data_IF_573173376687
#
_entry.id   IF_573173376687
#
_cell.length_a   1.000
_cell.length_b   1.000
_cell.length_c   1.000
_cell.angle_alpha   90.00
_cell.angle_beta   90.00
_cell.angle_gamma   90.00
#
_symmetry.space_group_name_H-M   'P 1'
#
loop_
_entity.id
_entity.type
_entity.pdbx_description
1 polymer ?
#
# COMPACT_ATOMS: atom_id res chain seq x y z
N UNK A 1 -29.57 -6.99 6.79
CA UNK A 1 -28.94 -6.88 5.39
C UNK A 1 -27.69 -7.01 6.29
N UNK A 2 -26.57 -7.97 5.03
CA UNK A 2 -25.71 -8.25 5.92
C UNK A 2 -23.82 -7.13 5.49
N UNK A 3 -23.45 -6.73 6.08
CA UNK A 3 -22.60 -5.34 6.40
C UNK A 3 -22.00 -5.29 5.21
N UNK A 4 -21.85 -6.42 4.03
CA UNK A 4 -20.86 -6.58 2.57
C UNK A 4 -21.70 -5.45 1.61
N UNK A 5 -23.37 -5.97 1.82
CA UNK A 5 -23.89 -5.11 0.99
C UNK A 5 -24.33 -3.43 1.06
N UNK A 6 -23.50 -3.17 2.28
CA UNK A 6 -24.01 -1.72 2.53
C UNK A 6 -22.72 -0.80 1.91
N UNK A 7 -21.60 -1.45 2.03
CA UNK A 7 -20.49 -1.42 1.37
C UNK A 7 -19.96 -0.97 0.02
N UNK A 8 -20.67 -1.34 -0.87
CA UNK A 8 -21.15 -1.20 -2.51
C UNK A 8 -21.76 -0.67 -2.79
N UNK A 9 -22.89 0.33 -2.20
CA UNK A 9 -24.14 0.95 -2.20
C UNK A 9 -23.48 2.74 -2.88
N UNK A 10 -24.02 2.59 -4.09
CA UNK A 10 -23.80 4.16 -4.97
C UNK A 10 -22.00 4.22 -5.39
N UNK A 11 -20.89 2.89 -5.23
CA UNK A 11 -19.61 3.01 -5.27
C UNK A 11 -19.67 3.30 -6.81
N UNK A 12 -18.77 4.26 -7.25
CA UNK A 12 -18.31 4.47 -8.52
C UNK A 12 -16.89 4.37 -8.52
N UNK A 13 -16.13 4.03 -7.87
CA UNK A 13 -14.83 4.31 -7.96
C UNK A 13 -13.85 3.50 -6.81
N UNK A 14 -13.02 3.13 -6.90
CA UNK A 14 -12.39 2.67 -5.88
C UNK A 14 -10.85 2.83 -5.96
N UNK A 15 -10.13 2.86 -4.28
CA UNK A 15 -8.94 3.15 -4.74
C UNK A 15 -8.37 2.13 -3.65
N UNK A 16 -7.16 1.26 -4.53
CA UNK A 16 -6.66 0.44 -3.63
C UNK A 16 -5.30 0.26 -3.37
N UNK A 17 -4.89 -0.05 -1.88
CA UNK A 17 -3.42 0.18 -1.71
C UNK A 17 -2.57 -0.46 -2.17
N UNK A 18 -1.06 -0.57 -2.53
CA UNK A 18 0.11 -0.82 -3.29
C UNK A 18 0.20 -2.00 -2.47
N UNK A 19 1.27 -2.23 -1.41
CA UNK A 19 1.87 -2.76 -0.38
C UNK A 19 1.29 -3.92 0.12
N UNK A 20 1.44 -4.69 0.47
CA UNK A 20 0.12 -5.67 1.23
C UNK A 20 -0.79 -6.01 0.30
N UNK A 21 -1.46 -5.14 -0.17
CA UNK A 21 -2.77 -5.24 -1.12
C UNK A 21 -2.62 -6.16 -2.82
N UNK A 22 -1.77 -5.04 -3.46
CA UNK A 22 -1.49 -5.75 -4.89
C UNK A 22 -0.34 -6.01 -5.08
N UNK A 23 0.70 -5.86 -4.15
CA UNK A 23 2.35 -6.20 -4.49
C UNK A 23 3.04 -6.83 -3.23
N UNK A 24 3.87 -7.42 -3.16
CA UNK A 24 4.59 -7.71 -2.04
C UNK A 24 6.35 -7.91 -2.19
N UNK A 25 6.97 -7.75 -1.30
CA UNK A 25 8.85 -7.77 -1.29
C UNK A 25 9.00 -8.74 -1.65
N UNK A 26 9.70 -9.17 -2.62
CA UNK A 26 10.09 -10.90 -3.07
C UNK A 26 11.31 -10.65 -3.77
N UNK A 27 12.21 -11.13 -2.81
CA UNK A 27 12.21 -11.89 -1.44
C UNK A 27 12.02 -11.20 -0.39
N UNK A 28 11.56 -11.64 0.58
CA UNK A 28 10.37 -10.56 1.85
C UNK A 28 11.60 -9.77 2.47
N UNK A 29 11.35 -8.40 3.00
CA UNK A 29 12.25 -7.19 3.45
C UNK A 29 13.32 -8.23 4.33
N UNK A 30 12.95 -9.02 5.27
CA UNK A 30 13.76 -9.37 6.42
C UNK A 30 14.75 -10.10 5.96
N UNK A 31 14.93 -11.04 4.16
CA UNK A 31 15.79 -11.59 3.97
C UNK A 31 16.54 -10.61 3.02
N UNK A 32 16.33 -9.19 2.63
CA UNK A 32 17.15 -8.63 1.65
C UNK A 32 17.48 -8.10 2.94
N UNK A 33 17.30 -7.51 3.72
CA UNK A 33 18.11 -6.99 5.09
C UNK A 33 19.34 -7.50 5.86
N UNK A 34 18.66 -9.11 5.72
CA UNK A 34 20.16 -9.94 6.63
C UNK A 34 20.90 -10.44 5.66
N UNK A 35 21.08 -10.18 4.30
CA UNK A 35 21.31 -10.72 3.25
C UNK A 35 22.61 -9.06 2.92
N UNK A 36 21.94 -8.11 2.73
CA UNK A 36 22.68 -7.02 2.58
C UNK A 36 23.88 -6.87 4.00
N UNK A 37 23.21 -7.48 5.88
CA UNK A 37 24.49 -7.33 6.48
C UNK A 37 25.15 -8.12 6.19
N UNK A 38 24.83 -9.70 5.90
CA UNK A 38 26.02 -10.74 5.29
C UNK A 38 27.26 -10.17 4.60
N UNK A 39 26.74 -9.52 3.25
CA UNK A 39 28.02 -8.75 2.99
C UNK A 39 28.61 -7.61 3.30
N UNK A 40 28.47 -7.40 4.46
CA UNK A 40 29.35 -6.73 5.71
C UNK A 40 29.72 -7.35 6.81
N UNK A 41 29.65 -8.92 6.43
CA UNK A 41 30.63 -9.62 7.51
C UNK A 41 29.42 -9.77 8.68
N UNK A 42 28.08 -8.96 8.87
CA UNK A 42 27.61 -9.29 9.86
C UNK A 42 26.21 -10.30 9.58
N UNK A 43 26.42 -11.39 10.65
CA UNK A 43 25.07 -12.07 10.31
C UNK A 43 24.11 -12.14 11.28
N UNK A 44 22.76 -11.91 11.05
CA UNK A 44 21.19 -11.58 11.71
C UNK A 44 20.51 -12.40 11.27
N UNK A 45 19.59 -12.94 12.15
CA UNK A 45 18.65 -13.77 11.76
C UNK A 45 17.47 -12.81 11.30
N UNK A 46 16.58 -13.32 10.34
CA UNK A 46 15.85 -13.11 9.78
C UNK A 46 14.31 -12.59 10.64
N UNK A 47 13.99 -13.11 11.56
CA UNK A 47 13.26 -13.20 12.52
C UNK A 47 13.15 -11.90 13.43
N UNK A 48 14.98 -11.46 13.62
CA UNK A 48 15.20 -10.64 14.68
C UNK A 48 15.38 -9.26 13.42
N UNK A 49 15.64 -8.97 12.56
CA UNK A 49 15.60 -8.25 11.15
C UNK A 49 13.74 -7.60 10.81
N UNK A 50 12.88 -8.83 10.76
CA UNK A 50 11.53 -8.65 10.92
C UNK A 50 11.02 -7.67 12.51
N UNK A 51 11.50 -8.26 13.83
CA UNK A 51 11.09 -7.52 14.84
C UNK A 51 11.14 -6.30 14.92
N UNK A 52 12.50 -6.34 14.35
CA UNK A 52 13.37 -4.84 14.53
C UNK A 52 12.42 -3.77 13.42
N UNK A 53 12.45 -4.37 12.59
CA UNK A 53 11.85 -3.69 10.96
C UNK A 53 10.20 -2.94 11.76
N UNK A 54 8.99 -4.08 11.73
CA UNK A 54 8.05 -3.54 12.48
C UNK A 54 8.23 -2.73 13.38
N UNK A 55 9.01 -2.62 14.41
CA UNK A 55 8.93 -2.30 15.60
C UNK A 55 9.79 -0.34 14.75
N UNK A 56 10.56 -0.02 13.85
CA UNK A 56 10.94 1.27 13.37
C UNK A 56 10.04 1.63 12.33
N UNK A 57 9.64 0.76 11.53
CA UNK A 57 8.42 0.98 10.60
C UNK A 57 7.07 2.04 11.39
N UNK A 58 7.10 1.30 12.08
CA UNK A 58 5.55 2.22 12.84
C UNK A 58 6.05 3.33 13.59
N UNK A 59 7.31 3.56 13.91
CA UNK A 59 8.16 4.63 15.06
C UNK A 59 7.93 5.68 13.97
N UNK A 60 8.66 5.86 13.29
CA UNK A 60 9.34 6.85 12.38
C UNK A 60 7.78 7.08 11.11
N UNK A 61 6.70 7.41 11.56
CA UNK A 61 5.73 7.64 10.74
C UNK A 61 5.47 9.52 10.73
N UNK A 62 6.17 10.10 11.66
CA UNK A 62 6.60 11.26 12.18
C UNK A 62 7.62 12.20 11.89
N UNK A 63 7.75 12.66 10.56
CA UNK A 63 8.55 14.15 10.60
C UNK A 63 8.30 15.03 11.21
N UNK A 64 8.95 15.52 12.20
CA UNK A 64 8.84 16.62 12.74
C UNK A 64 8.88 17.57 12.42
N UNK A 65 9.49 18.02 11.21
CA UNK A 65 10.21 18.99 10.40
C UNK A 65 9.21 19.35 9.77
N UNK A 66 8.30 18.42 9.26
CA UNK A 66 6.94 18.57 8.25
C UNK A 66 5.51 18.70 8.91
N UNK A 67 5.48 18.02 10.00
CA UNK A 67 3.99 18.64 10.71
C UNK A 67 3.59 16.61 10.56
N UNK A 68 2.62 16.91 11.20
CA UNK A 68 2.12 15.39 11.24
C UNK A 68 1.73 14.81 10.18
N UNK A 69 2.12 13.59 9.69
CA UNK A 69 1.53 13.01 8.57
C UNK A 69 2.43 13.70 6.80
N UNK A 70 2.79 14.70 6.98
CA UNK A 70 3.24 15.44 5.99
C UNK A 70 4.82 14.41 5.25
N UNK A 71 4.42 14.70 4.02
CA UNK A 71 5.83 14.02 3.33
C UNK A 71 5.96 14.56 1.94
N UNK A 72 7.75 14.02 1.58
CA UNK A 72 8.00 14.42 0.48
C UNK A 72 8.58 13.45 0.20
N UNK A 73 9.55 13.64 -1.01
CA UNK A 73 10.50 12.92 -1.41
C UNK A 73 11.98 12.65 -0.49
N UNK A 74 12.14 13.68 -0.20
CA UNK A 74 13.73 14.63 0.75
C UNK A 74 13.48 13.84 2.02
N UNK A 75 11.76 13.52 2.54
CA UNK A 75 11.58 13.42 4.08
C UNK A 75 11.55 11.78 3.81
N UNK A 76 11.08 11.06 2.66
CA UNK A 76 11.18 9.51 2.53
C UNK A 76 12.25 9.01 2.65
N UNK A 77 13.25 9.56 1.76
CA UNK A 77 14.60 9.68 1.62
C UNK A 77 15.41 9.17 3.19
N UNK A 78 14.94 10.33 3.93
CA UNK A 78 15.63 10.33 5.18
C UNK A 78 14.77 9.38 6.24
N UNK A 79 13.90 9.14 6.29
CA UNK A 79 13.00 8.07 6.70
C UNK A 79 13.39 6.89 6.90
N UNK A 80 13.42 6.47 5.43
CA UNK A 80 14.31 4.89 5.37
C UNK A 80 15.64 4.74 5.74
N UNK A 81 16.44 6.26 5.66
CA UNK A 81 17.89 5.84 6.06
C UNK A 81 17.89 5.53 7.40
N UNK A 82 16.93 6.23 8.17
CA UNK A 82 17.08 5.86 9.79
C UNK A 82 16.35 4.80 10.07
N UNK A 83 15.39 4.25 9.43
CA UNK A 83 15.07 2.61 9.22
C UNK A 83 15.73 1.98 9.20
N UNK A 84 16.60 1.36 8.40
CA UNK A 84 17.88 1.03 7.62
C UNK A 84 18.39 0.76 9.04
N UNK A 85 19.26 2.11 9.51
CA UNK A 85 20.02 2.93 10.25
C UNK A 85 19.54 1.88 11.47
N UNK A 86 18.56 1.88 11.91
CA UNK A 86 17.90 1.35 12.94
C UNK A 86 17.57 -0.27 13.46
N UNK A 87 17.46 -0.54 12.07
CA UNK A 87 16.85 -2.52 11.90
C UNK A 87 18.65 -2.77 12.10
N UNK A 88 19.52 -2.60 11.35
CA UNK A 88 21.07 -2.60 11.46
C UNK A 88 21.66 -2.19 12.11
N UNK A 89 21.76 -1.63 13.28
CA UNK A 89 22.71 -0.68 13.79
C UNK A 89 24.11 -0.99 13.66
N UNK A 90 24.26 -2.32 13.76
CA UNK A 90 25.44 -3.19 13.66
C UNK A 90 26.77 -2.98 12.74
N UNK A 91 26.08 -2.74 11.47
CA UNK A 91 26.94 -2.48 9.79
C UNK A 91 27.79 -1.64 10.37
N UNK A 92 29.04 -1.79 10.16
CA UNK A 92 30.50 -1.18 9.60
C UNK A 92 29.77 0.14 8.54
N UNK A 93 29.51 0.06 7.63
CA UNK A 93 28.96 0.90 6.77
C UNK A 93 27.73 1.14 6.50
N UNK A 94 26.66 1.76 7.58
CA UNK A 94 25.38 1.88 7.15
C UNK A 94 24.80 2.52 6.25
N UNK A 95 25.60 3.61 5.42
CA UNK A 95 25.31 4.22 4.62
C UNK A 95 25.65 3.41 3.21
N UNK A 96 26.09 2.73 3.18
CA UNK A 96 26.35 1.77 1.65
C UNK A 96 24.99 0.91 1.70
N UNK A 97 24.94 0.34 3.58
CA UNK A 97 23.92 -0.55 3.29
C UNK A 97 22.34 0.16 2.98
N UNK A 98 22.19 1.15 3.21
CA UNK A 98 20.99 2.07 2.97
C UNK A 98 21.16 2.20 1.35
N UNK A 99 22.19 2.75 0.87
CA UNK A 99 22.05 2.81 -0.65
C UNK A 99 21.54 1.55 -1.68
N UNK A 100 22.37 0.76 -0.94
CA UNK A 100 21.89 -0.92 -1.30
C UNK A 100 20.77 -1.16 -1.42
N UNK A 101 19.54 -1.04 -0.14
CA UNK A 101 18.53 -1.04 0.06
C UNK A 101 17.54 0.02 -0.30
N UNK A 102 17.76 0.97 -0.39
CA UNK A 102 17.12 1.98 -1.32
C UNK A 102 17.37 1.36 -2.75
N UNK A 103 17.89 1.24 -3.59
CA UNK A 103 18.75 0.98 -5.25
C UNK A 103 17.42 -0.85 -5.27
N UNK A 104 18.04 -1.31 -4.32
CA UNK A 104 16.90 -2.59 -4.17
C UNK A 104 15.38 -2.66 -4.55
N UNK A 105 14.83 -1.76 -3.46
CA UNK A 105 13.42 -2.08 -3.44
C UNK A 105 12.81 -0.44 -4.17
N UNK A 106 13.66 0.15 -5.24
CA UNK A 106 13.09 1.01 -6.44
C UNK A 106 12.72 0.13 -7.55
N UNK A 107 13.55 -0.94 -7.24
CA UNK A 107 13.57 -2.58 -9.00
C UNK A 107 12.61 -3.12 -9.16
N UNK A 108 11.38 -3.49 -9.88
CA UNK A 108 10.39 -4.12 -10.06
C UNK A 108 11.28 -5.51 -9.81
N UNK A 109 12.10 -5.73 -10.13
CA UNK A 109 12.38 -7.22 -9.48
C UNK A 109 12.70 -7.57 -7.77
N UNK A 110 12.21 -6.56 -7.31
CA UNK A 110 11.97 -6.64 -5.91
C UNK A 110 10.93 -6.98 -5.09
N UNK A 111 9.64 -7.00 -6.22
CA UNK A 111 8.00 -6.90 -6.21
C UNK A 111 7.83 -8.15 -6.54
N UNK A 112 6.51 -8.48 -6.40
CA UNK A 112 5.91 -9.39 -7.10
C UNK A 112 4.47 -8.96 -7.02
N UNK A 113 3.32 -8.88 -7.79
CA UNK A 113 2.02 -8.97 -7.56
C UNK A 113 1.59 -10.04 -7.16
N UNK A 114 0.25 -10.19 -6.24
CA UNK A 114 -0.17 -11.11 -5.89
C UNK A 114 -1.01 -11.49 -7.59
N UNK A 115 -1.42 -12.95 -7.21
CA UNK A 115 -1.95 -13.82 -8.69
C UNK A 115 -3.26 -13.51 -8.86
N UNK A 116 -3.97 -12.96 -7.63
CA UNK A 116 -5.43 -11.83 -7.39
C UNK A 116 -5.58 -10.76 -8.55
N UNK A 117 -4.47 -10.18 -8.58
CA UNK A 117 -3.64 -8.68 -9.11
C UNK A 117 -4.64 -8.31 -10.78
N UNK A 118 -3.85 -8.99 -11.27
CA UNK A 118 -4.49 -9.09 -12.73
C UNK A 118 -5.65 -9.26 -13.46
N UNK A 119 -6.36 -10.39 -12.61
CA UNK A 119 -7.66 -10.31 -12.80
C UNK A 119 -8.93 -9.67 -12.33
N UNK A 120 -8.24 -8.94 -11.26
CA UNK A 120 -9.31 -7.33 -10.61
C UNK A 120 -9.26 -6.15 -11.43
N UNK A 121 -7.85 -6.38 -12.04
CA UNK A 121 -7.23 -5.26 -12.48
C UNK A 121 -8.43 -4.95 -14.01
N UNK A 122 -8.88 -6.31 -14.56
CA UNK A 122 -9.45 -6.48 -15.85
C UNK A 122 -10.43 -6.36 -15.46
N UNK A 123 -11.38 -6.42 -14.37
CA UNK A 123 -12.31 -6.53 -14.48
C UNK A 123 -13.33 -5.55 -13.61
N UNK A 124 -12.31 -4.57 -12.93
CA UNK A 124 -12.62 -3.08 -12.50
C UNK A 124 -12.78 -2.10 -14.04
N UNK A 125 -11.49 -2.24 -14.87
CA UNK A 125 -11.65 -1.75 -16.54
C UNK A 125 -13.10 -2.57 -17.01
N UNK A 126 -13.21 -3.59 -16.96
CA UNK A 126 -14.46 -4.29 -17.59
C UNK A 126 -15.70 -3.21 -17.42
N UNK A 127 -16.25 -3.27 -16.32
CA UNK A 127 -17.43 -2.67 -15.62
C UNK A 127 -17.26 -0.88 -15.69
N UNK A 128 -16.08 -0.74 -16.49
CA UNK A 128 -16.04 1.13 -16.22
C UNK A 128 -15.81 1.66 -14.61
N UNK A 129 -15.29 0.89 -13.66
CA UNK A 129 -15.29 1.86 -12.50
C UNK A 129 -14.14 1.89 -13.10
N UNK A 130 -14.00 3.53 -11.83
CA UNK A 130 -12.60 4.03 -12.15
C UNK A 130 -11.89 3.80 -10.79
N UNK A 131 -10.84 3.58 -10.88
CA UNK A 131 -10.03 3.41 -10.25
C UNK A 131 -8.47 4.18 -9.64
N UNK A 132 -7.69 3.97 -9.05
CA UNK A 132 -6.27 4.27 -8.42
C UNK A 132 -5.51 3.38 -7.58
N UNK A 133 -4.69 3.28 -7.71
CA UNK A 133 -3.24 2.84 -6.46
C UNK A 133 -2.53 3.76 -5.83
N UNK A 134 -3.24 3.90 -4.65
CA UNK A 134 -2.58 4.65 -3.63
C UNK A 134 -1.89 4.40 -2.55
N UNK A 135 -0.73 4.55 -2.50
CA UNK A 135 0.52 3.93 -1.43
C UNK A 135 0.93 5.11 -0.46
N UNK A 136 1.17 5.47 0.42
CA UNK A 136 2.58 5.60 1.49
C UNK A 136 3.79 4.77 0.80
N UNK A 137 4.69 5.67 0.00
CA UNK A 137 5.57 5.18 -0.71
C UNK A 137 6.06 6.62 -1.47
N UNK A 138 7.27 6.56 -2.12
CA UNK A 138 7.99 7.56 -2.89
C UNK A 138 7.85 7.47 -4.58
N UNK A 139 8.46 8.21 -5.00
CA UNK A 139 8.46 8.19 -6.42
C UNK A 139 8.65 6.76 -7.03
N UNK A 140 9.53 6.34 -6.24
CA UNK A 140 10.23 4.55 -7.15
C UNK A 140 8.93 3.76 -7.41
N UNK A 141 7.82 4.27 -6.82
CA UNK A 141 6.48 2.99 -7.02
C UNK A 141 6.19 3.14 -8.47
N UNK A 142 6.41 3.94 -9.15
CA UNK A 142 5.83 4.38 -10.28
C UNK A 142 7.17 3.16 -11.40
N UNK A 143 8.17 3.10 -11.26
CA UNK A 143 9.13 2.47 -11.81
C UNK A 143 9.02 0.73 -11.30
N UNK A 144 8.57 0.57 -10.28
CA UNK A 144 7.94 -1.07 -9.63
C UNK A 144 6.89 -1.26 -10.55
N UNK A 145 5.74 -0.52 -10.43
CA UNK A 145 4.13 -0.50 -11.39
C UNK A 145 4.56 -0.68 -13.08
N UNK A 146 5.05 0.21 -13.20
CA UNK A 146 5.47 -0.10 -14.79
C UNK A 146 6.26 -1.35 -15.20
N UNK A 147 7.01 -2.42 -14.36
CA UNK A 147 7.92 -3.10 -14.53
C UNK A 147 7.04 -4.09 -14.09
N UNK A 148 5.72 -4.30 -13.50
CA UNK A 148 5.09 -5.11 -13.16
C UNK A 148 4.47 -5.62 -14.38
N UNK A 149 4.23 -7.08 -14.90
CA UNK A 149 3.35 -6.75 -15.93
C UNK A 149 1.64 -6.77 -15.63
N UNK A 150 0.84 -7.21 -14.41
CA UNK A 150 -0.42 -7.23 -14.32
C UNK A 150 -0.92 -5.22 -14.32
N UNK A 151 0.52 -4.72 -13.62
CA UNK A 151 -0.33 -3.40 -13.55
C UNK A 151 1.07 -2.31 -14.27
N UNK A 152 1.17 -2.59 -15.45
CA UNK A 152 2.08 -2.00 -15.65
C UNK A 152 0.83 -0.96 -16.49
N UNK A 153 0.02 -0.87 -17.01
CA UNK A 153 -0.69 0.05 -17.69
C UNK A 153 -1.14 0.86 -16.59
N UNK A 154 -0.80 0.74 -15.18
CA UNK A 154 -1.63 1.81 -13.91
C UNK A 154 -0.90 2.71 -13.46
N UNK A 155 0.26 2.95 -14.45
CA UNK A 155 1.14 4.13 -13.87
C UNK A 155 0.82 5.21 -13.90
N UNK A 156 -0.48 5.59 -14.76
CA UNK A 156 -0.86 7.33 -14.69
C UNK A 156 -2.16 7.28 -14.17
N UNK A 157 -2.23 5.91 -12.77
CA UNK A 157 -3.59 6.03 -12.04
C UNK A 157 -2.78 5.31 -10.83
N UNK A 158 -1.37 6.06 -10.08
CA UNK A 158 -0.71 5.94 -9.17
C UNK A 158 -1.00 7.39 -8.25
N UNK A 159 -1.46 7.33 -7.06
CA UNK A 159 -1.22 8.34 -5.84
C UNK A 159 -0.68 7.95 -4.81
N UNK A 160 0.73 8.55 -4.77
CA UNK A 160 1.94 8.71 -4.14
C UNK A 160 2.13 9.57 -3.06
N UNK A 161 2.41 9.37 -1.82
CA UNK A 161 2.23 10.29 -0.30
C UNK A 161 2.85 11.00 -0.66
N UNK A 162 4.45 10.75 -1.12
CA UNK A 162 5.69 11.99 -1.68
C UNK A 162 5.14 13.24 -2.88
N UNK A 163 4.19 12.73 -3.21
CA UNK A 163 4.29 13.18 -4.48
C UNK A 163 2.87 14.57 -4.05
N UNK A 164 1.53 13.87 -3.06
CA UNK A 164 0.75 14.33 -2.36
C UNK A 164 1.00 15.32 -1.45
N UNK A 165 2.01 15.00 -0.88
CA UNK A 165 2.72 16.29 0.12
C UNK A 165 2.14 15.64 1.51
N UNK A 166 1.38 14.40 0.92
CA UNK A 166 0.51 13.89 2.52
C UNK A 166 0.57 12.44 2.74
N UNK A 167 0.81 11.43 4.15
CA UNK A 167 0.34 10.31 3.96
C UNK A 167 -0.59 9.73 4.18
N UNK A 168 -1.39 8.54 3.99
CA UNK A 168 -2.55 7.81 4.78
C UNK A 168 -1.93 7.78 5.85
N UNK A 169 -3.03 8.33 7.06
CA UNK A 169 -4.44 8.53 7.13
C UNK A 169 -4.72 9.77 6.98
N UNK A 170 -4.10 11.13 6.61
CA UNK A 170 -4.06 12.10 6.48
C UNK A 170 -5.29 12.42 5.61
N UNK A 171 -6.92 13.03 5.88
CA UNK A 171 -7.73 12.89 4.68
C UNK A 171 -7.45 13.98 3.42
N UNK A 172 -6.38 14.63 3.43
CA UNK A 172 -5.90 15.39 2.00
C UNK A 172 -5.41 14.11 0.68
N UNK A 173 -4.90 13.08 1.18
CA UNK A 173 -4.32 11.83 0.63
C UNK A 173 -5.88 11.39 -0.48
N UNK A 174 -6.63 10.95 0.24
CA UNK A 174 -7.71 10.39 -0.28
C UNK A 174 -8.54 11.17 -0.79
N UNK A 175 -8.87 12.98 -0.62
CA UNK A 175 -9.46 13.74 -1.02
C UNK A 175 -8.48 14.01 -2.87
N UNK A 176 -7.07 13.92 -3.20
CA UNK A 176 -6.63 13.90 -3.89
C UNK A 176 -6.74 12.68 -4.73
N UNK A 177 -6.78 11.35 -3.93
CA UNK A 177 -7.55 10.14 -4.66
C UNK A 177 -8.84 10.26 -5.62
N UNK A 178 -9.24 11.25 -4.77
CA UNK A 178 -10.94 11.16 -4.92
C UNK A 178 -11.18 11.97 -6.27
N UNK A 179 -10.14 13.42 -6.34
CA UNK A 179 -10.14 14.40 -6.88
C UNK A 179 -9.24 13.97 -8.50
N UNK A 180 -8.17 12.89 -8.25
CA UNK A 180 -7.65 12.73 -9.90
C UNK A 180 -8.76 11.21 -10.35
N UNK A 181 -10.04 10.47 -9.68
CA UNK A 181 -10.98 9.66 -10.56
C UNK A 181 -11.88 11.15 -10.76
N UNK A 182 -12.21 12.31 -10.73
CA UNK A 182 -13.43 12.86 -11.07
C UNK A 182 -14.63 12.80 -9.87
N UNK A 183 -14.38 11.77 -8.90
CA UNK A 183 -15.55 11.42 -7.70
C UNK A 183 -15.83 12.26 -6.31
N UNK A 184 -16.41 11.86 -6.04
CA UNK A 184 -17.04 12.52 -4.25
C UNK A 184 -16.41 11.33 -3.39
N UNK A 185 -15.75 11.60 -2.42
CA UNK A 185 -15.55 10.83 -1.45
C UNK A 185 -16.23 9.79 -1.27
N UNK A 186 -18.24 10.18 -1.23
CA UNK A 186 -18.99 9.23 -0.95
C UNK A 186 -19.30 8.01 -1.81
N UNK A 187 -18.65 7.78 -2.93
CA UNK A 187 -18.82 7.31 -4.12
C UNK A 187 -17.85 6.38 -4.20
N UNK A 188 -16.60 6.67 -3.15
CA UNK A 188 -15.18 5.50 -3.48
C UNK A 188 -15.31 5.04 -2.28
N UNK A 189 -14.64 3.74 -3.02
CA UNK A 189 -14.43 2.34 -1.52
C UNK A 189 -12.74 2.39 -1.75
N UNK A 190 -12.24 2.48 -0.58
CA UNK A 190 -10.97 2.31 -0.17
C UNK A 190 -10.61 1.04 -0.02
N UNK A 191 -9.72 0.01 -0.36
CA UNK A 191 -9.43 -1.55 -0.03
C UNK A 191 -8.32 -1.12 0.03
N UNK A 192 -7.41 -1.85 1.19
CA UNK A 192 -6.49 -2.20 1.33
C UNK A 192 -6.02 -3.51 3.11
N UNK A 193 -4.84 -3.47 3.16
CA UNK A 193 -4.36 -4.08 3.95
C UNK A 193 -4.78 -3.57 5.70
N UNK A 194 -4.18 -2.08 6.06
CA UNK A 194 -4.05 -1.36 7.04
C UNK A 194 -5.01 -0.81 7.23
N UNK A 195 -5.55 -1.42 8.28
CA UNK A 195 -6.82 -0.74 8.96
C UNK A 195 -7.46 0.76 9.60
N UNK A 196 -5.80 0.92 9.86
CA UNK A 196 -5.92 2.79 9.99
C UNK A 196 -5.85 3.43 8.41
N UNK A 197 -4.98 3.15 7.39
CA UNK A 197 -4.61 3.85 6.40
C UNK A 197 -5.59 3.21 5.58
N UNK A 198 -6.37 1.87 5.66
CA UNK A 198 -7.61 1.57 3.73
C UNK A 198 -8.63 1.66 4.53
N UNK A 199 -9.33 1.98 6.52
CA UNK A 199 -10.26 1.80 6.52
C UNK A 199 -10.80 3.06 6.92
N UNK A 200 -10.28 3.07 8.54
CA UNK A 200 -10.59 4.24 9.57
C UNK A 200 -10.27 5.70 8.94
N UNK A 201 -8.89 5.84 8.12
CA UNK A 201 -8.45 7.26 7.25
C UNK A 201 -9.64 7.35 6.36
N UNK A 202 -10.21 7.16 5.33
CA UNK A 202 -11.11 6.77 4.44
C UNK A 202 -12.69 7.53 5.06
N UNK A 203 -12.80 6.81 6.04
CA UNK A 203 -14.15 6.43 6.59
C UNK A 203 -13.83 8.23 7.06
N UNK A 204 -13.33 8.60 8.07
CA UNK A 204 -12.98 9.99 8.52
C UNK A 204 -12.49 11.44 7.18
N UNK A 205 -12.32 10.40 5.90
CA UNK A 205 -12.32 11.85 4.56
C UNK A 205 -13.85 11.33 3.84
N UNK A 206 -14.95 10.69 4.04
CA UNK A 206 -16.08 10.59 3.77
C UNK A 206 -15.92 9.67 2.36
N UNK A 207 -14.90 8.94 2.82
CA UNK A 207 -15.23 7.56 1.60
C UNK A 207 -15.68 6.77 2.63
N UNK A 208 -15.65 5.29 1.95
CA UNK A 208 -15.61 3.96 2.86
C UNK A 208 -14.34 3.36 2.09
N UNK A 209 -14.49 2.21 3.74
CA UNK A 209 -13.10 1.34 3.99
C UNK A 209 -13.42 0.04 3.82
N UNK A 210 -13.08 -0.60 3.36
CA UNK A 210 -12.59 -1.94 3.42
C UNK A 210 -11.44 -2.86 3.65
N UNK A 211 -11.38 -3.62 4.71
CA UNK A 211 -10.11 -4.41 4.81
C UNK A 211 -9.63 -5.53 4.33
N UNK A 212 -8.60 -5.84 3.36
CA UNK A 212 -8.03 -6.81 3.03
C UNK A 212 -7.04 -7.44 3.86
N UNK A 213 -7.52 -9.09 4.25
CA UNK A 213 -7.50 -9.54 5.14
C UNK A 213 -6.24 -10.67 4.35
N UNK A 214 -5.29 -11.07 3.72
CA UNK A 214 -4.69 -11.66 2.90
C UNK A 214 -4.29 -12.93 3.71
N UNK A 215 -3.73 -12.53 5.13
CA UNK A 215 -3.14 -13.67 6.13
C UNK A 215 -4.18 -14.50 7.31
N UNK A 216 -5.66 -14.03 7.71
CA UNK A 216 -6.38 -13.99 8.11
C UNK A 216 -6.58 -13.85 9.41
N UNK A 217 -5.46 -12.97 9.83
CA UNK A 217 -4.57 -12.80 11.19
C UNK A 217 -5.66 -11.45 11.86
N UNK A 218 -6.44 -11.21 11.31
CA UNK A 218 -7.36 -9.82 12.05
C UNK A 218 -8.75 -10.45 12.55
N UNK A 219 -9.64 -9.94 13.92
CA UNK A 219 -10.58 -10.16 14.38
C UNK A 219 -11.92 -9.86 13.70
N UNK A 220 -12.68 -10.34 13.64
CA UNK A 220 -13.91 -9.65 12.46
C UNK A 220 -14.75 -8.47 13.11
N UNK A 221 -13.96 -7.68 13.57
CA UNK A 221 -14.27 -6.51 14.19
C UNK A 221 -14.88 -5.04 12.95
N UNK A 222 -14.34 -5.51 11.81
CA UNK A 222 -14.20 -4.49 10.78
C UNK A 222 -14.59 -5.65 9.38
N UNK A 223 -14.94 -4.70 8.71
CA UNK A 223 -15.71 -5.29 7.21
C UNK A 223 -14.49 -5.71 6.34
N UNK A 224 -14.39 -7.10 6.38
CA UNK A 224 -13.23 -7.83 5.54
C UNK A 224 -13.22 -8.82 4.48
N UNK A 225 -12.18 -8.92 3.53
CA UNK A 225 -12.25 -9.87 2.81
C UNK A 225 -10.97 -9.91 2.72
N UNK A 226 -10.80 -11.62 2.10
CA UNK A 226 -9.26 -12.77 2.16
C UNK A 226 -8.46 -11.66 1.05
N UNK A 227 -9.15 -11.35 -0.08
CA UNK A 227 -8.37 -11.25 -1.41
C UNK A 227 -9.11 -10.42 -2.54
N UNK A 228 -8.54 -10.33 -3.56
CA UNK A 228 -9.22 -9.58 -4.86
C UNK A 228 -10.42 -10.31 -5.08
N UNK A 229 -10.11 -11.52 -5.39
CA UNK A 229 -11.36 -12.36 -6.01
C UNK A 229 -12.89 -12.19 -5.07
N UNK A 230 -12.43 -12.04 -3.86
CA UNK A 230 -13.89 -12.25 -3.04
C UNK A 230 -14.31 -10.99 -3.06
N UNK A 231 -13.24 -9.77 -3.44
CA UNK A 231 -13.87 -8.31 -4.27
C UNK A 231 -14.23 -8.43 -5.11
N UNK A 232 -13.92 -8.73 -6.06
CA UNK A 232 -14.70 -8.72 -7.35
C UNK A 232 -15.79 -9.37 -7.35
N UNK A 233 -16.17 -11.29 -6.48
CA UNK A 233 -17.13 -11.42 -6.61
C UNK A 233 -18.28 -10.97 -5.63
N UNK A 234 -18.07 -9.92 -4.47
CA UNK A 234 -18.74 -9.38 -4.36
C UNK A 234 -19.40 -7.70 -4.98
N UNK A 235 -18.33 -7.37 -5.78
CA UNK A 235 -18.95 -6.53 -6.88
C UNK A 235 -20.14 -6.76 -7.67
N UNK A 236 -19.53 -7.82 -8.37
CA UNK A 236 -20.50 -8.36 -9.88
C UNK A 236 -21.99 -8.98 -8.76
N UNK A 237 -21.73 -9.29 -7.99
CA UNK A 237 -22.95 -9.66 -6.95
C UNK A 237 -23.92 -8.23 -7.31
N UNK A 238 -23.28 -7.61 -6.42
CA UNK A 238 -24.13 -6.24 -6.58
C UNK A 238 -24.44 -5.22 -7.27
N UNK A 239 -23.49 -5.82 -8.52
CA UNK A 239 -24.16 -5.17 -9.98
C UNK A 239 -25.17 -5.97 -10.33
N UNK A 240 -25.23 -7.47 -10.33
CA UNK A 240 -26.40 -7.65 -10.88
C UNK A 240 -27.97 -7.55 -10.23
N UNK A 241 -27.52 -7.19 -9.23
CA UNK A 241 -28.86 -6.77 -8.17
C UNK A 241 -29.46 -5.28 -8.32
N UNK A 242 -28.63 -4.83 -9.09
CA UNK A 242 -29.34 -3.30 -9.55
C UNK A 242 -29.59 -3.15 -10.61
N UNK A 243 -29.51 -4.73 -11.93
CA UNK A 243 -30.55 -4.62 -13.22
C UNK A 243 -31.43 -5.53 -13.12
N UNK A 244 -31.69 -6.18 -11.81
CA UNK A 244 -32.69 -7.66 -11.75
C UNK A 244 -33.79 -6.46 -11.33
#
# INVERSE_FOLDING_TARGET
MTTERAVWEDIEGIVLDAVGTLIEPSPSVARVYAETAERQGITIDEGEVKRRFHRYFRVDEVDEQLGPLATDEASEFRRWRRIVGNVLPELPDPERAFAELWDHFGRPSAWRAFDDVGPAIRAFRDAGLAFVIASNFDGRLRAVVRGLPDLAECEDRLVISSEVGFRKPHPTFYQTACEGMGLRPDRVLCVGDDPENDVRGPERAGCRGLLLDRDARRPAEIAMLPDLDALIRAFRDHRALRHA
#
